data_IF_891795790750
#
_entry.id   IF_891795790750
#
_cell.length_a   1.000
_cell.length_b   1.000
_cell.length_c   1.000
_cell.angle_alpha   90.00
_cell.angle_beta   90.00
_cell.angle_gamma   90.00
#
_symmetry.space_group_name_H-M   'P 1'
#
loop_
_entity.id
_entity.type
_entity.pdbx_description
1 polymer ?
#
# COMPACT_ATOMS: atom_id res chain seq x y z
N UNK A 1 10.94 -12.64 -20.47
CA UNK A 1 11.96 -13.03 -19.74
C UNK A 1 11.48 -13.88 -18.46
N UNK A 2 12.88 -14.95 -18.61
CA UNK A 2 12.95 -15.53 -17.41
C UNK A 2 13.98 -15.55 -16.41
N UNK A 3 13.77 -15.43 -15.16
CA UNK A 3 14.77 -15.01 -14.42
C UNK A 3 14.67 -16.01 -13.16
N UNK A 4 15.69 -15.94 -12.00
CA UNK A 4 15.54 -16.98 -11.05
C UNK A 4 16.47 -16.08 -9.85
N UNK A 5 15.46 -15.75 -9.07
CA UNK A 5 15.35 -15.24 -7.69
C UNK A 5 15.59 -16.01 -6.71
N UNK A 6 17.27 -16.34 -6.55
CA UNK A 6 17.65 -17.17 -5.96
C UNK A 6 16.74 -18.38 -5.97
N UNK A 7 16.08 -19.67 -5.67
CA UNK A 7 15.56 -20.83 -5.81
C UNK A 7 14.01 -20.58 -6.48
N UNK A 8 13.31 -19.22 -6.21
CA UNK A 8 12.51 -18.81 -6.93
C UNK A 8 12.68 -18.69 -8.47
N UNK A 9 11.46 -18.96 -9.81
CA UNK A 9 11.85 -18.80 -10.56
C UNK A 9 10.64 -17.58 -10.93
N UNK A 10 10.78 -16.93 -12.02
CA UNK A 10 9.89 -15.90 -12.25
C UNK A 10 9.87 -15.18 -13.59
N UNK A 11 8.96 -15.40 -14.23
CA UNK A 11 8.51 -14.30 -15.39
C UNK A 11 8.28 -13.43 -15.33
N UNK A 12 9.49 -12.36 -16.18
CA UNK A 12 8.83 -10.68 -16.47
C UNK A 12 7.94 -10.88 -17.28
N UNK A 13 7.23 -9.94 -17.69
CA UNK A 13 5.74 -9.52 -18.03
C UNK A 13 6.25 -8.06 -18.68
N UNK A 14 6.76 -7.71 -19.70
CA UNK A 14 7.47 -6.03 -19.76
C UNK A 14 7.03 -5.72 -21.46
N UNK A 15 5.37 -6.56 -22.12
CA UNK A 15 4.71 -5.57 -22.95
C UNK A 15 3.41 -5.28 -22.30
N UNK A 16 2.65 -4.83 -22.96
CA UNK A 16 0.80 -4.25 -22.92
C UNK A 16 0.37 -5.73 -23.73
N UNK A 17 0.61 -6.43 -24.55
CA UNK A 17 0.61 -7.51 -25.13
C UNK A 17 0.32 -8.87 -24.45
N UNK A 18 1.70 -8.60 -23.72
CA UNK A 18 1.86 -9.95 -22.52
C UNK A 18 1.27 -9.43 -21.22
N UNK A 19 0.61 -8.57 -20.96
CA UNK A 19 0.47 -7.96 -19.69
C UNK A 19 -0.87 -8.27 -19.69
N UNK A 20 -1.65 -8.10 -20.99
CA UNK A 20 -3.03 -8.22 -21.44
C UNK A 20 -3.44 -9.56 -20.93
N UNK A 21 -2.19 -10.43 -22.00
CA UNK A 21 -2.56 -12.16 -21.56
C UNK A 21 -2.66 -13.16 -20.40
N UNK A 22 -1.72 -11.85 -19.81
CA UNK A 22 -2.01 -12.21 -18.13
C UNK A 22 -2.97 -11.90 -16.97
N UNK A 23 -2.93 -10.55 -17.32
CA UNK A 23 -3.70 -9.79 -16.20
C UNK A 23 -5.35 -9.54 -16.54
N UNK A 24 -5.90 -10.23 -17.83
CA UNK A 24 -7.01 -10.10 -18.35
C UNK A 24 -7.58 -11.25 -19.26
N UNK A 25 -6.78 -11.85 -20.14
CA UNK A 25 -7.02 -13.36 -21.05
C UNK A 25 -7.06 -14.47 -19.93
N UNK A 26 -5.80 -14.50 -18.89
CA UNK A 26 -5.66 -15.83 -17.74
C UNK A 26 -5.76 -15.60 -16.80
N UNK A 27 -6.37 -13.93 -16.06
CA UNK A 27 -6.21 -13.21 -14.94
C UNK A 27 -6.24 -14.08 -14.33
N UNK A 28 -7.24 -15.51 -13.93
CA UNK A 28 -7.35 -16.16 -12.83
C UNK A 28 -6.72 -17.24 -12.29
N UNK A 29 -5.75 -17.71 -13.55
CA UNK A 29 -4.68 -18.42 -13.25
C UNK A 29 -3.54 -17.93 -12.26
N UNK A 30 -3.66 -16.29 -13.22
CA UNK A 30 -2.56 -15.33 -12.29
C UNK A 30 -2.75 -14.99 -11.41
N UNK A 31 -4.03 -14.58 -10.64
CA UNK A 31 -4.46 -14.56 -9.73
C UNK A 31 -4.27 -14.66 -8.30
N UNK A 32 -3.07 -15.92 -8.33
CA UNK A 32 -2.45 -15.92 -7.02
C UNK A 32 -1.42 -15.17 -6.47
N UNK A 33 -0.77 -14.91 -5.08
CA UNK A 33 -0.07 -14.33 -4.73
C UNK A 33 1.45 -15.49 -4.08
N UNK A 34 2.46 -14.57 -4.46
CA UNK A 34 3.85 -15.24 -4.46
C UNK A 34 3.76 -15.55 -2.40
N UNK A 35 3.94 -15.89 -1.67
CA UNK A 35 4.23 -15.42 -0.66
C UNK A 35 5.64 -14.90 -0.51
N UNK A 36 5.27 -14.09 0.97
CA UNK A 36 6.32 -13.03 1.35
C UNK A 36 6.43 -12.74 2.73
N UNK A 37 7.52 -12.81 3.01
CA UNK A 37 7.50 -12.95 4.85
C UNK A 37 7.07 -11.97 5.40
N UNK A 38 7.55 -10.73 5.07
CA UNK A 38 6.75 -9.01 6.03
C UNK A 38 5.34 -9.47 5.55
N UNK A 39 4.34 -9.91 4.94
CA UNK A 39 3.42 -9.75 4.62
C UNK A 39 2.59 -10.51 5.75
N UNK A 40 2.93 -11.67 5.81
CA UNK A 40 2.62 -12.84 6.85
C UNK A 40 2.36 -11.79 8.08
N UNK A 41 3.57 -11.21 8.55
CA UNK A 41 3.36 -10.62 10.11
C UNK A 41 2.83 -9.61 10.10
N UNK A 42 2.87 -8.66 9.00
CA UNK A 42 2.34 -7.67 9.12
C UNK A 42 0.67 -7.59 8.79
N UNK A 43 0.08 -8.86 7.92
CA UNK A 43 -0.97 -9.10 7.44
C UNK A 43 -1.73 -10.07 8.06
N UNK A 44 -1.57 -10.24 9.32
CA UNK A 44 -2.53 -11.34 10.05
C UNK A 44 -2.01 -12.17 9.17
N UNK A 45 -0.95 -13.18 8.82
CA UNK A 45 -0.70 -14.68 8.03
C UNK A 45 -1.47 -14.37 6.26
N UNK A 46 -1.57 -13.20 5.93
CA UNK A 46 -1.98 -13.24 4.48
C UNK A 46 -3.23 -12.47 4.82
N UNK A 47 -3.82 -12.12 5.58
CA UNK A 47 -5.17 -11.78 5.58
C UNK A 47 -5.41 -10.35 5.34
N UNK A 48 -5.16 -9.73 4.13
CA UNK A 48 -5.65 -8.89 3.69
C UNK A 48 -6.02 -8.71 2.01
N UNK A 49 -6.44 -7.74 1.63
CA UNK A 49 -7.03 -7.41 0.09
C UNK A 49 -5.43 -7.44 -0.39
N UNK A 50 -4.17 -6.80 -0.35
CA UNK A 50 -2.88 -6.91 -0.93
C UNK A 50 -2.39 -8.58 -1.15
N UNK A 51 -2.29 -8.93 -0.38
CA UNK A 51 -1.39 -10.39 0.08
C UNK A 51 -2.26 -11.54 -0.15
N UNK A 52 -3.41 -11.63 0.22
CA UNK A 52 -4.22 -13.06 0.60
C UNK A 52 -4.62 -13.58 -0.67
N UNK A 53 -4.31 -14.84 -0.44
CA UNK A 53 -4.62 -15.92 -2.05
C UNK A 53 -5.71 -15.68 -2.22
N UNK A 54 -6.16 -15.57 -3.46
CA UNK A 54 -6.86 -15.65 -4.22
C UNK A 54 -8.29 -16.96 -3.80
N UNK A 55 -9.23 -16.36 -3.05
CA UNK A 55 -10.38 -17.49 -2.61
C UNK A 55 -11.21 -16.87 -2.26
N UNK A 56 -12.20 -17.40 -1.94
CA UNK A 56 -13.68 -17.03 -1.15
C UNK A 56 -13.31 -15.65 -0.16
N UNK A 57 -12.34 -15.40 1.10
CA UNK A 57 -12.06 -14.60 1.63
C UNK A 57 -12.03 -13.55 0.88
N UNK A 58 -10.53 -13.52 -0.09
CA UNK A 58 -10.36 -12.07 -0.89
C UNK A 58 -11.44 -11.60 -1.89
N UNK A 59 -12.14 -12.43 -2.44
CA UNK A 59 -13.26 -12.28 -3.38
C UNK A 59 -14.43 -11.46 -2.48
N UNK A 60 -14.81 -11.98 -1.11
CA UNK A 60 -15.44 -11.11 -0.13
C UNK A 60 -15.04 -9.81 -0.03
N UNK A 61 -14.07 -9.55 0.38
CA UNK A 61 -13.26 -8.27 1.34
C UNK A 61 -12.99 -7.51 -0.03
N UNK A 62 -12.82 -8.20 -1.14
CA UNK A 62 -12.45 -7.26 -2.67
C UNK A 62 -13.92 -6.37 -2.60
N UNK A 63 -15.03 -7.36 -2.83
CA UNK A 63 -16.10 -7.25 -3.46
C UNK A 63 -16.78 -6.05 -2.00
N UNK A 64 -16.66 -6.28 -0.58
CA UNK A 64 -16.89 -5.45 0.68
C UNK A 64 -15.90 -4.04 0.05
N UNK A 65 -15.03 -4.08 -0.40
CA UNK A 65 -13.70 -2.26 -0.23
C UNK A 65 -14.52 -1.48 -1.42
N UNK A 66 -14.75 -2.46 -2.80
CA UNK A 66 -15.42 -1.84 -4.01
C UNK A 66 -16.90 -1.45 -3.73
N UNK A 67 -17.75 -1.98 -3.22
CA UNK A 67 -19.01 -1.74 -2.97
C UNK A 67 -19.14 -0.16 -1.76
N UNK A 68 -18.34 -0.34 -1.13
CA UNK A 68 -18.67 0.19 0.67
C UNK A 68 -18.03 1.04 0.39
N UNK A 69 -16.46 0.95 0.31
CA UNK A 69 -15.59 1.97 0.37
C UNK A 69 -15.11 2.90 -0.47
N UNK A 70 -14.81 2.20 -2.18
CA UNK A 70 -14.53 2.67 -3.09
C UNK A 70 -15.70 2.88 -4.00
N UNK A 71 -17.01 3.05 -3.93
CA UNK A 71 -18.33 3.19 -4.86
C UNK A 71 -18.19 4.44 -5.10
N UNK A 72 -18.27 5.30 -6.22
CA UNK A 72 -18.50 6.45 -6.61
C UNK A 72 -19.67 7.24 -5.55
N UNK A 73 -20.78 6.59 -5.23
CA UNK A 73 -21.27 7.19 -3.96
C UNK A 73 -20.63 7.72 -3.00
N UNK A 74 -19.66 6.88 -2.46
CA UNK A 74 -18.83 7.28 -1.26
C UNK A 74 -17.79 7.82 -1.54
N UNK A 75 -17.25 7.95 -2.43
CA UNK A 75 -15.83 8.67 -3.11
C UNK A 75 -16.71 10.45 -3.34
N UNK A 76 -17.84 10.47 -3.90
CA UNK A 76 -18.09 11.84 -4.13
C UNK A 76 -18.55 12.68 -2.72
N UNK A 77 -18.94 11.18 -2.01
CA UNK A 77 -19.46 12.24 -0.54
C UNK A 77 -18.52 13.02 0.41
N UNK A 78 -17.12 12.06 -0.07
CA UNK A 78 -15.46 12.55 0.49
C UNK A 78 -15.30 14.09 -0.41
N UNK A 79 -16.37 14.23 -1.76
CA UNK A 79 -15.30 15.43 -2.30
C UNK A 79 -15.10 16.82 -1.84
N UNK A 80 -16.29 16.93 -0.30
CA UNK A 80 -15.98 18.46 -0.24
C UNK A 80 -14.58 18.48 0.79
N UNK A 81 -14.57 17.65 1.49
CA UNK A 81 -13.66 17.24 2.75
C UNK A 81 -12.05 17.04 1.73
N UNK A 82 -12.22 16.89 0.67
CA UNK A 82 -10.73 16.29 -0.23
C UNK A 82 -10.82 17.42 -0.98
N UNK A 83 -11.45 18.98 -1.36
CA UNK A 83 -11.63 19.76 -1.52
C UNK A 83 -10.73 20.69 -0.48
N UNK A 84 -11.13 20.71 0.86
CA UNK A 84 -10.62 21.42 1.64
C UNK A 84 -9.27 21.45 2.09
N UNK A 85 -9.17 19.91 2.10
CA UNK A 85 -7.70 19.79 2.07
C UNK A 85 -6.89 19.82 1.70
N UNK A 86 -6.66 19.59 0.04
CA UNK A 86 -6.05 19.97 -1.31
C UNK A 86 -6.08 21.79 -1.34
N UNK A 87 -7.23 22.69 -0.85
CA UNK A 87 -7.16 24.00 -0.61
C UNK A 87 -6.08 24.47 0.38
N UNK A 88 -5.89 23.93 1.79
CA UNK A 88 -5.30 23.83 2.75
C UNK A 88 -3.69 23.54 2.24
N UNK A 89 -3.52 22.74 1.67
CA UNK A 89 -2.26 21.90 1.28
C UNK A 89 -1.55 23.37 0.05
N UNK A 90 -2.40 23.54 -1.13
CA UNK A 90 -2.28 24.49 -1.96
C UNK A 90 -1.92 26.15 -1.46
N UNK A 91 -2.57 26.75 -0.11
CA UNK A 91 -2.32 27.52 0.33
C UNK A 91 -0.67 27.73 1.64
N UNK A 92 -0.55 25.98 1.93
CA UNK A 92 0.79 26.52 2.50
C UNK A 92 1.78 26.56 1.47
N UNK A 93 1.75 25.77 0.41
CA UNK A 93 2.81 25.74 -0.83
C UNK A 93 2.95 27.67 -1.32
N UNK A 94 1.94 28.10 -1.33
CA UNK A 94 1.69 29.65 -1.46
C UNK A 94 2.62 30.59 -0.40
N UNK A 95 2.28 30.04 0.84
CA UNK A 95 2.70 30.65 2.15
C UNK A 95 4.19 30.41 1.79
N UNK A 96 4.60 29.31 1.85
CA UNK A 96 6.26 29.14 1.82
C UNK A 96 6.65 30.04 0.48
N UNK A 97 6.00 29.62 -0.88
CA UNK A 97 6.80 30.66 -1.53
C UNK A 97 6.79 31.71 -1.61
N UNK A 98 5.96 32.64 -0.69
CA UNK A 98 6.08 34.25 -0.19
C UNK A 98 7.27 34.53 0.14
N UNK A 99 7.24 33.12 1.19
CA UNK A 99 8.81 33.36 2.09
C UNK A 99 10.14 33.29 1.33
N UNK A 100 9.67 32.68 0.09
CA UNK A 100 11.52 32.03 -0.67
C UNK A 100 11.55 30.60 0.09
N UNK A 101 10.84 30.00 0.96
CA UNK A 101 11.18 28.94 1.55
C UNK A 101 11.33 27.74 0.47
N UNK A 102 12.61 26.35 0.71
CA UNK A 102 12.41 25.44 -0.04
C UNK A 102 11.49 24.40 0.95
N UNK A 103 10.92 24.02 0.36
CA UNK A 103 9.93 23.00 0.47
C UNK A 103 9.93 21.51 0.34
N UNK A 104 9.93 20.44 1.13
CA UNK A 104 9.98 19.24 0.20
C UNK A 104 8.49 18.46 -0.27
N UNK A 105 8.37 18.98 -1.42
CA UNK A 105 7.09 18.40 -1.87
C UNK A 105 6.66 17.16 -1.62
N UNK A 106 7.59 16.00 -2.01
CA UNK A 106 7.14 14.45 -1.35
C UNK A 106 6.42 14.43 0.00
N UNK A 107 7.23 15.02 1.00
CA UNK A 107 6.65 15.25 2.15
C UNK A 107 5.50 15.27 2.60
N UNK A 108 5.72 16.63 2.10
CA UNK A 108 3.99 17.17 2.52
C UNK A 108 3.03 16.46 1.39
N UNK A 109 3.11 16.25 0.54
CA UNK A 109 1.79 15.41 -0.29
C UNK A 109 1.95 14.03 0.39
N UNK A 110 3.14 12.90 0.62
CA UNK A 110 2.72 11.98 1.61
C UNK A 110 1.80 12.51 2.89
N UNK A 111 1.87 13.53 3.64
CA UNK A 111 1.23 13.78 4.88
C UNK A 111 -0.17 14.35 4.33
N UNK A 112 -0.60 14.91 3.30
CA UNK A 112 -1.58 15.01 2.65
C UNK A 112 -2.70 13.70 2.55
N UNK A 113 -1.96 12.82 1.75
CA UNK A 113 -2.59 11.34 1.37
C UNK A 113 -2.97 11.11 2.80
N UNK A 114 -2.13 10.79 3.23
CA UNK A 114 -2.34 10.02 4.71
C UNK A 114 -3.04 10.71 5.85
N UNK A 115 -3.34 11.90 5.65
CA UNK A 115 -4.52 12.39 6.62
C UNK A 115 -5.49 12.72 5.92
N UNK A 116 -5.77 12.73 4.35
CA UNK A 116 -7.12 12.85 4.19
C UNK A 116 -7.34 11.26 4.35
N UNK A 117 -6.23 10.10 4.01
CA UNK A 117 -6.80 8.44 4.53
C UNK A 117 -7.52 8.58 5.76
N UNK A 118 -6.38 9.03 6.62
CA UNK A 118 -6.98 8.73 7.91
C UNK A 118 -8.54 9.62 8.54
N UNK A 119 -8.93 10.52 8.05
CA UNK A 119 -10.00 11.49 8.21
C UNK A 119 -11.38 10.70 7.21
N UNK A 120 -10.85 9.57 5.86
CA UNK A 120 -11.92 8.88 5.12
C UNK A 120 -12.47 7.56 5.96
N UNK A 121 -10.78 6.94 6.62
CA UNK A 121 -11.21 6.04 7.28
C UNK A 121 -11.40 5.89 8.85
N UNK A 122 -11.30 6.72 9.38
CA UNK A 122 -11.55 6.83 10.91
C UNK A 122 -12.34 8.45 11.15
N UNK A 123 -12.34 9.29 10.48
CA UNK A 123 -12.79 10.38 10.74
C UNK A 123 -12.29 11.51 11.37
N UNK A 124 -10.76 11.09 11.72
CA UNK A 124 -9.97 12.24 12.06
C UNK A 124 -8.35 12.20 11.20
N UNK A 125 -7.93 13.22 11.53
CA UNK A 125 -6.12 12.94 11.73
C UNK A 125 -5.74 12.65 12.84
N UNK A 126 -4.27 12.15 12.74
CA UNK A 126 -3.72 11.40 13.35
C UNK A 126 -2.40 12.31 13.72
N UNK A 127 -2.24 12.97 15.01
CA UNK A 127 -1.16 13.75 15.05
C UNK A 127 0.24 12.86 15.06
N UNK A 128 1.71 13.42 15.55
CA UNK A 128 2.28 12.85 15.74
C UNK A 128 1.97 12.92 18.01
N UNK A 129 2.49 11.32 18.26
CA UNK A 129 2.19 10.83 19.45
C UNK A 129 0.95 10.55 19.62
N UNK A 130 -0.09 10.62 18.71
CA UNK A 130 -1.61 9.63 18.87
C UNK A 130 -1.14 8.00 18.33
N UNK A 131 -2.02 7.32 19.45
CA UNK A 131 -1.42 5.95 19.34
C UNK A 131 -0.39 5.37 20.44
N UNK A 132 0.93 5.77 20.13
CA UNK A 132 2.09 5.18 21.13
C UNK A 132 3.35 6.60 20.50
N UNK A 133 4.44 6.09 21.64
CA UNK A 133 5.32 6.73 21.16
C UNK A 133 6.24 6.82 20.34
N UNK A 134 5.81 6.11 19.39
CA UNK A 134 6.39 6.14 17.53
C UNK A 134 5.02 7.10 17.10
N UNK A 135 3.93 7.06 17.32
CA UNK A 135 2.97 8.14 16.74
C UNK A 135 2.58 7.11 15.68
N UNK A 136 1.52 7.39 14.96
CA UNK A 136 0.76 6.81 13.76
C UNK A 136 1.03 6.60 12.77
N UNK A 137 1.78 7.88 12.42
CA UNK A 137 2.86 8.04 10.80
C UNK A 137 3.80 7.55 10.65
N UNK A 138 4.81 7.39 11.99
CA UNK A 138 5.78 6.30 12.16
C UNK A 138 5.42 5.30 11.75
N UNK A 139 4.62 4.75 12.12
CA UNK A 139 4.42 2.97 12.27
C UNK A 139 4.12 2.67 10.68
N UNK A 140 3.27 3.44 10.24
CA UNK A 140 3.03 3.03 8.76
C UNK A 140 4.11 3.55 8.00
N UNK A 141 5.31 4.38 8.04
CA UNK A 141 6.40 4.17 7.43
C UNK A 141 7.04 3.06 7.23
N UNK A 142 7.35 2.67 8.82
CA UNK A 142 8.18 1.55 8.95
C UNK A 142 7.49 0.22 8.59
N UNK A 143 5.95 0.00 8.25
CA UNK A 143 5.35 -1.48 7.72
C UNK A 143 5.48 -0.98 6.12
N UNK A 144 5.80 0.14 5.75
CA UNK A 144 5.89 0.46 4.24
C UNK A 144 7.40 -0.35 4.07
N UNK A 145 7.94 0.29 4.61
CA UNK A 145 9.76 0.06 4.84
C UNK A 145 10.32 -1.42 4.66
N UNK A 146 8.92 -2.11 5.62
CA UNK A 146 9.45 -3.57 6.37
C UNK A 146 9.01 -4.41 4.92
N UNK A 147 7.58 -3.92 4.37
CA UNK A 147 7.22 -4.11 3.78
C UNK A 147 7.98 -4.42 1.97
N UNK A 148 8.81 -3.46 1.66
CA UNK A 148 9.92 -3.37 0.88
C UNK A 148 11.09 -3.83 0.35
N UNK A 149 11.59 -3.77 1.95
CA UNK A 149 12.99 -4.67 2.05
C UNK A 149 12.94 -6.18 1.76
N UNK A 150 13.59 -6.37 0.75
CA UNK A 150 14.42 -7.48 0.16
C UNK A 150 14.26 -8.64 1.29
N UNK A 151 13.07 -9.99 1.58
CA UNK A 151 13.73 -11.27 2.62
C UNK A 151 14.57 -11.92 2.02
N UNK A 152 15.51 -12.40 2.14
CA UNK A 152 16.42 -13.72 1.86
C UNK A 152 15.75 -15.32 1.70
N UNK A 153 14.31 -15.39 2.69
CA UNK A 153 13.44 -16.48 3.23
C UNK A 153 12.60 -16.22 2.17
N UNK A 154 12.30 -15.38 0.83
CA UNK A 154 11.22 -15.40 0.29
C UNK A 154 11.89 -16.12 -1.28
N UNK A 155 13.39 -15.96 -1.27
CA UNK A 155 14.06 -16.36 -2.40
C UNK A 155 14.67 -17.89 -2.34
N UNK A 156 15.01 -18.18 -1.14
CA UNK A 156 15.72 -19.30 -0.34
C UNK A 156 14.70 -19.71 0.59
N UNK A 157 13.79 -20.54 0.61
CA UNK A 157 12.54 -21.30 1.52
C UNK A 157 13.39 -22.12 2.42
N UNK A 158 14.37 -22.96 2.19
CA UNK A 158 14.69 -23.64 3.08
C UNK A 158 16.00 -22.98 4.44
N UNK A 159 16.24 -22.18 3.74
CA UNK A 159 16.82 -20.55 5.22
C UNK A 159 15.16 -20.22 6.06
N UNK A 160 14.12 -20.57 5.62
CA UNK A 160 13.48 -19.97 6.08
C UNK A 160 13.46 -20.24 7.86
N UNK A 161 13.80 -21.36 8.15
CA UNK A 161 13.41 -21.54 9.55
C UNK A 161 14.72 -20.75 10.74
N UNK A 162 15.70 -19.90 9.58
CA UNK A 162 17.05 -19.39 10.20
C UNK A 162 17.00 -18.40 11.06
N UNK A 163 15.69 -17.65 10.23
CA UNK A 163 14.90 -16.23 10.49
C UNK A 163 16.37 -15.34 10.71
N UNK A 164 17.00 -15.14 9.04
CA UNK A 164 18.38 -14.31 9.07
C UNK A 164 17.80 -12.78 8.98
N UNK A 165 16.77 -12.51 8.94
CA UNK A 165 16.14 -11.31 8.76
C UNK A 165 15.35 -10.63 9.88
N UNK A 166 15.25 -10.85 10.95
CA UNK A 166 14.17 -11.56 12.00
C UNK A 166 12.45 -11.55 11.34
#
# INVERSE_FOLDING_TARGET
MYLRFGFVPTIVVSSPAAAELVLKTHDLIFAGRAHHQAAKEISYDHRNVVFAPYGPYWRNMRKLCTLELLSNLRINQFEPMRRAETELFVGSLRRAARKRETVDISARVSALIGDMTCLMVFGRKFADGDLDEKGFKAVIAETLQVAALPNISDYFPFMAALDLQG
#
